data_IF_522881319572
#
_entry.id   IF_522881319572
#
_cell.length_a   1.000
_cell.length_b   1.000
_cell.length_c   1.000
_cell.angle_alpha   90.00
_cell.angle_beta   90.00
_cell.angle_gamma   90.00
#
_symmetry.space_group_name_H-M   'P 1'
#
loop_
_entity.id
_entity.type
_entity.pdbx_description
1 polymer ?
#
# COMPACT_ATOMS: atom_id res chain seq x y z
N UNK A 1 -30.80 -31.42 -60.49
CA UNK A 1 -29.39 -30.06 -59.63
C UNK A 1 -30.17 -29.15 -59.31
N UNK A 2 -29.96 -30.29 -57.74
CA UNK A 2 -30.45 -29.32 -56.52
C UNK A 2 -29.08 -28.62 -55.29
N UNK A 3 -29.27 -27.65 -55.76
CA UNK A 3 -28.41 -26.60 -55.07
C UNK A 3 -28.68 -26.36 -53.14
N UNK A 4 -28.11 -27.37 -52.55
CA UNK A 4 -28.08 -26.63 -51.54
C UNK A 4 -27.32 -25.44 -50.95
N UNK A 5 -28.08 -24.56 -50.84
CA UNK A 5 -27.42 -23.65 -49.58
C UNK A 5 -27.28 -23.68 -48.06
N UNK A 6 -26.07 -24.34 -47.76
CA UNK A 6 -25.69 -24.44 -46.47
C UNK A 6 -25.46 -22.96 -46.23
N UNK A 7 -26.88 -22.47 -45.39
CA UNK A 7 -27.06 -21.06 -44.60
C UNK A 7 -26.66 -21.37 -43.05
N UNK A 8 -25.02 -21.26 -42.89
CA UNK A 8 -24.51 -21.84 -41.93
C UNK A 8 -25.06 -20.00 -40.19
N UNK A 9 -25.88 -20.76 -39.61
CA UNK A 9 -26.32 -20.24 -38.50
C UNK A 9 -25.14 -19.52 -37.36
N UNK A 10 -24.62 -18.33 -37.66
CA UNK A 10 -23.65 -18.01 -36.97
C UNK A 10 -23.90 -18.31 -35.46
N UNK A 11 -23.40 -19.03 -34.64
CA UNK A 11 -23.11 -18.68 -33.20
C UNK A 11 -23.47 -17.82 -32.65
N UNK A 12 -24.21 -17.20 -31.86
CA UNK A 12 -24.76 -16.21 -31.16
C UNK A 12 -23.52 -15.63 -30.53
N UNK A 13 -22.69 -14.72 -31.06
CA UNK A 13 -21.57 -14.17 -30.06
C UNK A 13 -21.93 -13.61 -28.68
N UNK A 14 -21.11 -14.42 -27.41
CA UNK A 14 -21.50 -14.00 -26.38
C UNK A 14 -21.57 -12.51 -25.82
N UNK A 15 -21.00 -12.03 -26.49
CA UNK A 15 -20.83 -10.28 -25.95
C UNK A 15 -21.93 -9.19 -26.59
N UNK A 16 -23.05 -8.11 -26.08
CA UNK A 16 -23.67 -7.57 -26.51
C UNK A 16 -22.38 -6.15 -26.63
N UNK A 17 -22.39 -5.75 -28.25
CA UNK A 17 -21.32 -4.36 -28.42
C UNK A 17 -22.44 -3.06 -28.54
N UNK A 18 -22.21 -2.29 -27.69
CA UNK A 18 -22.43 -0.63 -27.57
C UNK A 18 -21.66 0.27 -28.46
N UNK A 19 -21.92 0.33 -30.06
CA UNK A 19 -21.11 1.78 -30.41
C UNK A 19 -21.35 3.33 -29.37
N UNK A 20 -20.09 4.11 -29.51
CA UNK A 20 -20.24 5.29 -28.51
C UNK A 20 -19.12 6.29 -30.03
N UNK A 21 -20.19 7.68 -29.78
CA UNK A 21 -19.17 8.57 -30.31
C UNK A 21 -19.45 9.94 -29.92
N UNK A 22 -18.49 10.54 -28.83
CA UNK A 22 -18.31 11.68 -28.27
C UNK A 22 -17.84 12.68 -29.12
N UNK A 23 -17.61 14.35 -28.58
CA UNK A 23 -16.92 14.85 -29.14
C UNK A 23 -16.76 16.10 -27.32
N UNK A 24 -15.94 16.15 -27.43
CA UNK A 24 -15.05 16.81 -26.22
C UNK A 24 -14.40 18.04 -26.30
N UNK A 25 -14.98 19.39 -26.38
CA UNK A 25 -14.36 20.69 -26.02
C UNK A 25 -13.83 20.95 -24.84
N UNK A 26 -12.37 21.59 -25.16
CA UNK A 26 -11.81 22.26 -23.67
C UNK A 26 -11.68 23.50 -24.27
N UNK A 27 -11.79 24.09 -23.39
CA UNK A 27 -11.14 25.84 -23.16
C UNK A 27 -9.53 25.73 -22.83
N UNK A 28 -8.86 25.77 -23.54
CA UNK A 28 -7.51 25.85 -23.15
C UNK A 28 -7.06 27.19 -21.73
N UNK A 29 -7.30 28.05 -21.36
CA UNK A 29 -7.23 28.91 -20.43
C UNK A 29 -7.69 28.15 -19.97
N UNK A 30 -8.48 27.59 -19.24
CA UNK A 30 -9.08 26.59 -17.99
C UNK A 30 -8.04 25.49 -17.84
N UNK A 31 -7.75 24.81 -18.62
CA UNK A 31 -6.99 23.52 -19.12
C UNK A 31 -5.40 23.77 -18.29
N UNK A 32 -4.88 25.13 -18.72
CA UNK A 32 -3.47 25.62 -18.45
C UNK A 32 -3.14 26.34 -16.58
N UNK A 33 -4.31 26.42 -16.36
CA UNK A 33 -4.54 26.80 -14.46
C UNK A 33 -4.69 25.72 -14.03
N UNK A 34 -5.56 24.49 -14.31
CA UNK A 34 -5.74 23.40 -13.77
C UNK A 34 -5.09 22.04 -13.83
N UNK A 35 -4.64 21.12 -12.84
CA UNK A 35 -3.94 20.21 -13.24
C UNK A 35 -5.12 19.03 -13.49
N UNK A 36 -6.07 18.79 -13.82
CA UNK A 36 -7.27 18.21 -13.91
C UNK A 36 -8.41 18.80 -14.66
N UNK A 37 -9.16 18.41 -16.05
CA UNK A 37 -10.15 18.37 -16.37
C UNK A 37 -10.87 17.47 -16.53
N UNK A 38 -12.29 17.40 -16.12
CA UNK A 38 -13.23 16.17 -16.41
C UNK A 38 -14.00 16.54 -17.26
N UNK A 39 -14.67 15.99 -18.48
CA UNK A 39 -16.13 15.30 -18.77
C UNK A 39 -17.28 15.71 -18.48
N UNK A 40 -18.18 16.16 -19.23
CA UNK A 40 -19.63 15.43 -18.81
C UNK A 40 -19.75 13.75 -18.81
N UNK A 41 -20.76 13.76 -17.66
CA UNK A 41 -20.84 11.76 -18.16
C UNK A 41 -21.83 11.64 -18.98
N UNK A 42 -21.30 10.61 -20.09
CA UNK A 42 -21.66 10.22 -21.01
C UNK A 42 -22.54 8.75 -20.51
N UNK A 43 -23.45 8.36 -21.64
CA UNK A 43 -24.41 7.08 -21.26
C UNK A 43 -25.00 6.43 -22.57
N UNK A 44 -24.52 5.28 -22.75
CA UNK A 44 -24.97 4.44 -23.54
C UNK A 44 -26.60 3.74 -22.70
N UNK A 45 -26.96 2.79 -23.27
CA UNK A 45 -27.98 1.77 -22.89
C UNK A 45 -27.60 1.64 -21.70
N UNK A 46 -26.51 0.92 -21.16
CA UNK A 46 -25.89 -0.13 -20.14
C UNK A 46 -25.15 0.24 -19.82
N UNK A 47 -24.30 1.79 -20.19
CA UNK A 47 -22.70 1.98 -19.45
C UNK A 47 -23.01 3.66 -19.40
N UNK A 48 -22.39 4.16 -18.14
CA UNK A 48 -22.02 5.34 -17.93
C UNK A 48 -20.42 5.83 -18.03
N UNK A 49 -20.32 6.63 -18.71
CA UNK A 49 -18.57 6.85 -18.76
C UNK A 49 -18.36 7.97 -18.79
N UNK A 50 -17.56 8.73 -18.61
CA UNK A 50 -16.59 10.31 -18.65
C UNK A 50 -15.09 10.11 -18.88
N UNK A 51 -14.22 11.23 -19.03
CA UNK A 51 -13.23 11.15 -19.80
C UNK A 51 -12.81 12.52 -18.57
N UNK A 52 -10.94 12.26 -18.41
CA UNK A 52 -10.51 12.75 -17.66
C UNK A 52 -8.93 13.12 -18.44
N UNK A 53 -8.94 14.12 -18.63
CA UNK A 53 -7.52 14.79 -19.15
C UNK A 53 -6.78 15.77 -17.65
N UNK A 54 -5.57 15.02 -17.95
CA UNK A 54 -4.83 15.51 -16.48
C UNK A 54 -3.78 15.90 -16.99
N UNK A 55 -3.21 17.26 -16.39
CA UNK A 55 -1.97 17.80 -16.85
C UNK A 55 -0.92 18.09 -15.71
N UNK A 56 0.27 17.20 -15.88
CA UNK A 56 0.99 16.88 -14.96
C UNK A 56 2.32 17.64 -15.26
N UNK A 57 1.95 18.68 -14.93
CA UNK A 57 3.21 19.98 -15.04
C UNK A 57 4.65 19.52 -13.94
N UNK A 58 4.88 18.49 -13.56
CA UNK A 58 5.88 17.92 -12.93
C UNK A 58 7.48 17.72 -13.23
N UNK A 59 7.88 17.51 -14.18
CA UNK A 59 9.17 17.40 -14.64
C UNK A 59 9.09 17.72 -16.26
N UNK A 60 10.43 17.94 -16.64
CA UNK A 60 10.71 18.49 -18.21
C UNK A 60 10.46 18.51 -19.21
N UNK A 61 9.02 17.10 -19.52
CA UNK A 61 8.70 16.94 -20.74
C UNK A 61 7.00 17.78 -20.07
N UNK A 62 6.30 18.06 -20.92
CA UNK A 62 4.78 18.67 -20.51
C UNK A 62 4.36 17.01 -21.49
N UNK A 63 3.68 16.73 -20.64
CA UNK A 63 2.70 15.17 -20.59
C UNK A 63 1.65 15.49 -20.30
N UNK A 64 0.53 15.29 -21.54
CA UNK A 64 -0.74 15.11 -20.79
C UNK A 64 -1.31 13.97 -20.88
N UNK A 65 -2.15 13.28 -19.94
CA UNK A 65 -2.52 11.94 -19.52
C UNK A 65 -4.53 12.30 -19.66
N UNK A 66 -4.83 10.90 -20.89
CA UNK A 66 -6.03 11.11 -20.73
C UNK A 66 -6.37 9.66 -20.55
N UNK A 67 -7.35 10.11 -19.54
CA UNK A 67 -8.29 8.84 -18.77
C UNK A 67 -9.51 8.52 -19.00
N UNK A 68 -10.26 7.30 -19.00
CA UNK A 68 -11.41 6.85 -19.49
C UNK A 68 -11.90 6.49 -18.14
N UNK A 69 -13.45 7.12 -17.72
CA UNK A 69 -13.91 6.10 -16.53
C UNK A 69 -14.97 5.50 -17.06
N UNK A 70 -15.20 4.30 -17.25
CA UNK A 70 -15.93 3.69 -17.08
C UNK A 70 -17.43 2.86 -15.74
N UNK A 71 -18.51 3.25 -15.47
CA UNK A 71 -18.98 2.82 -14.57
C UNK A 71 -19.84 0.97 -15.18
N UNK A 72 -19.04 -0.06 -14.93
CA UNK A 72 -19.13 -1.56 -15.25
C UNK A 72 -20.48 -1.53 -14.36
N UNK A 73 -21.76 -2.35 -14.80
CA UNK A 73 -22.42 -2.53 -14.41
C UNK A 73 -22.35 -3.56 -13.51
N UNK A 74 -23.23 -3.77 -12.61
CA UNK A 74 -22.62 -5.52 -11.70
C UNK A 74 -23.09 -6.59 -12.12
N UNK A 75 -21.87 -7.71 -11.84
CA UNK A 75 -22.18 -8.91 -12.98
C UNK A 75 -21.32 -8.68 -13.91
N UNK A 76 -20.72 -7.59 -14.80
CA UNK A 76 -20.66 -7.72 -16.18
C UNK A 76 -18.74 -7.49 -16.23
N UNK A 77 -18.68 -7.68 -17.20
CA UNK A 77 -16.88 -7.46 -17.67
C UNK A 77 -17.57 -6.29 -19.01
N UNK A 78 -16.72 -5.44 -19.16
CA UNK A 78 -17.03 -4.53 -20.67
C UNK A 78 -15.34 -4.79 -20.92
N UNK A 79 -15.52 -5.18 -22.26
CA UNK A 79 -13.75 -4.69 -22.86
C UNK A 79 -13.98 -3.30 -23.97
N UNK A 80 -13.36 -2.24 -23.87
CA UNK A 80 -13.51 -1.25 -24.70
C UNK A 80 -12.58 -0.90 -25.60
N UNK A 81 -12.63 -0.77 -27.30
CA UNK A 81 -11.92 -0.27 -27.76
C UNK A 81 -12.27 0.81 -28.78
N UNK A 82 -11.40 1.56 -28.55
CA UNK A 82 -11.99 3.27 -28.49
C UNK A 82 -10.77 4.02 -29.17
N UNK A 83 -10.93 5.02 -30.24
CA UNK A 83 -10.17 5.69 -31.20
C UNK A 83 -10.46 6.97 -30.77
N UNK A 84 -9.14 7.65 -30.06
CA UNK A 84 -9.12 9.62 -29.77
C UNK A 84 -8.55 9.89 -30.85
N UNK A 85 -9.60 11.21 -31.45
CA UNK A 85 -9.25 11.77 -32.52
C UNK A 85 -8.98 13.07 -31.98
N UNK A 86 -7.70 14.17 -32.02
CA UNK A 86 -7.81 15.00 -31.44
C UNK A 86 -6.75 15.89 -33.10
N UNK A 87 -7.24 16.68 -33.83
CA UNK A 87 -7.20 17.45 -34.73
C UNK A 87 -5.86 16.13 -35.44
N UNK A 88 -5.07 16.50 -35.77
CA UNK A 88 -4.12 15.78 -36.66
C UNK A 88 -3.22 14.25 -35.94
N UNK A 89 -4.09 14.10 -34.82
CA UNK A 89 -3.52 12.77 -34.39
C UNK A 89 -4.66 11.92 -33.69
N UNK A 90 -4.51 10.53 -33.73
CA UNK A 90 -5.45 9.85 -34.07
C UNK A 90 -4.61 8.62 -33.52
N UNK A 91 -5.55 8.05 -32.36
CA UNK A 91 -4.96 7.08 -31.79
C UNK A 91 -6.19 5.59 -30.96
N UNK A 92 -5.46 4.49 -31.16
CA UNK A 92 -6.54 3.49 -30.79
C UNK A 92 -6.31 2.90 -29.57
N UNK A 93 -7.14 2.49 -28.76
CA UNK A 93 -6.95 1.66 -27.35
C UNK A 93 -7.82 0.39 -26.82
N UNK A 94 -7.69 -0.40 -26.44
CA UNK A 94 -8.10 -1.64 -26.08
C UNK A 94 -7.81 -1.83 -24.74
N UNK A 95 -9.34 -1.61 -24.15
CA UNK A 95 -9.18 -1.58 -22.47
C UNK A 95 -9.79 -2.66 -21.92
N UNK A 96 -9.50 -3.23 -20.76
CA UNK A 96 -10.67 -4.81 -20.14
C UNK A 96 -10.98 -4.26 -19.01
N UNK A 97 -12.12 -4.03 -18.63
CA UNK A 97 -12.88 -3.61 -16.97
C UNK A 97 -13.38 -4.61 -16.08
N UNK A 98 -12.65 -5.12 -15.22
CA UNK A 98 -13.10 -6.33 -14.68
C UNK A 98 -14.71 -5.69 -13.98
N UNK A 99 -15.25 -6.89 -13.08
CA UNK A 99 -16.20 -6.85 -12.23
C UNK A 99 -16.11 -5.89 -11.37
N UNK A 100 -15.16 -5.18 -11.03
CA UNK A 100 -14.77 -4.83 -9.28
C UNK A 100 -14.15 -3.28 -9.84
N UNK A 101 -13.37 -2.95 -11.19
CA UNK A 101 -13.04 -1.44 -11.61
C UNK A 101 -14.24 -0.67 -12.14
N UNK A 102 -14.19 0.78 -11.72
CA UNK A 102 -14.59 1.78 -12.27
C UNK A 102 -13.96 2.54 -12.73
N UNK A 103 -12.48 2.00 -13.33
CA UNK A 103 -11.46 2.99 -13.65
C UNK A 103 -10.60 2.38 -14.37
N UNK A 104 -10.56 2.50 -15.91
CA UNK A 104 -9.07 2.56 -16.66
C UNK A 104 -8.13 3.61 -16.86
N UNK A 105 -7.05 3.55 -17.16
CA UNK A 105 -6.15 4.46 -17.43
C UNK A 105 -5.30 4.34 -18.65
N UNK A 106 -5.07 5.16 -19.47
CA UNK A 106 -4.37 5.51 -20.93
C UNK A 106 -3.30 6.16 -20.62
N UNK A 107 -2.22 6.35 -21.03
CA UNK A 107 -0.91 7.66 -21.59
C UNK A 107 -1.42 7.76 -22.76
N UNK A 108 -2.16 8.90 -22.79
CA UNK A 108 -2.01 9.81 -24.11
C UNK A 108 -1.01 10.42 -24.24
N UNK A 109 0.19 10.25 -24.87
CA UNK A 109 1.57 10.76 -25.16
C UNK A 109 1.66 12.20 -26.50
N UNK A 110 0.49 13.33 -25.98
CA UNK A 110 1.05 13.86 -27.38
C UNK A 110 2.33 14.87 -27.49
N UNK A 111 3.40 14.50 -27.88
CA UNK A 111 4.91 15.41 -28.49
C UNK A 111 4.40 16.36 -29.59
N UNK A 112 4.88 17.27 -28.80
CA UNK A 112 4.72 18.67 -29.00
C UNK A 112 3.64 19.78 -29.30
N UNK A 113 2.77 19.79 -27.75
CA UNK A 113 1.59 20.26 -27.87
C UNK A 113 1.90 22.08 -27.92
N UNK A 114 2.93 22.61 -27.58
CA UNK A 114 3.64 23.64 -27.18
C UNK A 114 2.60 25.08 -27.78
N UNK A 115 2.55 24.67 -29.40
CA UNK A 115 2.51 25.49 -30.28
C UNK A 115 1.23 25.52 -31.41
N UNK A 116 1.78 23.88 -32.30
CA UNK A 116 0.68 24.01 -33.65
C UNK A 116 -1.06 23.77 -33.43
N UNK A 117 -0.85 23.31 -32.19
CA UNK A 117 -2.21 22.80 -32.45
C UNK A 117 -3.38 23.33 -31.23
N UNK A 118 -3.18 24.71 -31.36
CA UNK A 118 -3.84 25.45 -30.17
C UNK A 118 -4.40 27.14 -30.69
N UNK A 119 -4.48 27.18 -31.94
CA UNK A 119 -4.76 28.62 -32.49
C UNK A 119 -5.95 29.16 -32.87
N UNK A 120 -7.38 28.54 -31.61
CA UNK A 120 -8.37 28.66 -31.65
C UNK A 120 -8.87 29.07 -29.86
N UNK A 121 -8.21 29.11 -29.47
CA UNK A 121 -8.27 28.64 -28.06
C UNK A 121 -9.51 27.38 -27.04
N UNK A 122 -9.68 26.77 -27.88
CA UNK A 122 -10.68 25.41 -28.01
C UNK A 122 -9.35 24.30 -28.45
N UNK A 123 -9.31 23.53 -27.51
CA UNK A 123 -9.35 22.04 -28.04
C UNK A 123 -10.57 20.85 -28.20
N UNK A 124 -10.60 20.40 -29.22
CA UNK A 124 -12.06 19.26 -29.69
C UNK A 124 -11.17 18.10 -29.26
N UNK A 125 -11.54 16.97 -28.98
CA UNK A 125 -11.23 15.72 -28.45
C UNK A 125 -12.41 14.89 -29.29
N UNK A 126 -12.58 14.63 -30.48
CA UNK A 126 -13.63 13.55 -30.62
C UNK A 126 -13.32 11.81 -30.12
N UNK A 127 -13.76 11.03 -29.66
CA UNK A 127 -13.89 9.87 -29.36
C UNK A 127 -14.93 8.98 -29.82
N UNK A 128 -14.61 7.59 -30.13
CA UNK A 128 -15.46 7.01 -30.88
C UNK A 128 -14.68 6.04 -30.36
N UNK A 129 -15.54 4.32 -30.17
CA UNK A 129 -15.72 3.09 -29.82
C UNK A 129 -16.76 2.30 -29.99
N UNK A 130 -16.11 1.25 -28.99
CA UNK A 130 -16.86 0.02 -29.32
C UNK A 130 -16.99 -1.18 -27.93
N UNK A 131 -18.06 -0.63 -26.57
CA UNK A 131 -18.21 -1.47 -25.88
C UNK A 131 -18.28 -2.75 -26.21
N UNK A 132 -17.95 -3.69 -25.53
CA UNK A 132 -18.22 -5.35 -25.82
C UNK A 132 -18.46 -5.53 -24.56
N UNK A 133 -19.49 -5.74 -24.05
CA UNK A 133 -19.71 -6.45 -22.37
C UNK A 133 -20.20 -7.95 -22.49
N UNK A 134 -20.07 -8.78 -22.14
CA UNK A 134 -19.93 -9.97 -21.39
C UNK A 134 -20.63 -10.07 -20.20
N UNK A 135 -21.35 -10.89 -19.84
CA UNK A 135 -21.74 -11.55 -18.66
C UNK A 135 -20.36 -12.31 -18.07
N UNK A 136 -20.13 -12.08 -16.70
CA UNK A 136 -19.15 -12.14 -16.13
C UNK A 136 -18.96 -13.64 -15.85
N UNK A 137 -17.95 -14.70 -15.86
CA UNK A 137 -18.00 -16.37 -15.80
C UNK A 137 -18.45 -16.33 -14.51
N UNK A 138 -19.04 -17.45 -13.64
CA UNK A 138 -19.57 -17.40 -12.34
C UNK A 138 -18.26 -17.85 -11.29
N UNK A 139 -18.03 -17.39 -10.72
CA UNK A 139 -17.06 -17.38 -9.52
C UNK A 139 -16.64 -19.13 -9.54
N UNK A 140 -15.70 -19.32 -10.07
CA UNK A 140 -14.97 -20.61 -9.70
C UNK A 140 -15.28 -21.28 -8.88
N UNK A 141 -15.66 -22.45 -8.32
CA UNK A 141 -15.72 -23.51 -7.56
C UNK A 141 -14.38 -22.83 -6.49
N UNK A 142 -14.27 -22.67 -5.88
CA UNK A 142 -12.73 -22.84 -5.13
C UNK A 142 -12.45 -24.51 -4.82
N UNK A 143 -11.00 -24.66 -5.09
CA UNK A 143 -10.30 -26.41 -5.04
C UNK A 143 -10.67 -26.21 -4.33
N UNK A 144 -11.01 -28.07 -3.82
CA UNK A 144 -11.07 -28.73 -2.69
C UNK A 144 -9.43 -28.46 -1.69
N UNK A 145 -10.11 -28.35 -0.97
CA UNK A 145 -8.93 -28.14 0.10
C UNK A 145 -7.61 -29.61 0.34
N UNK A 146 -6.22 -29.27 0.76
CA UNK A 146 -5.89 -30.35 0.77
C UNK A 146 -5.98 -31.14 1.49
N UNK A 147 -5.89 -32.66 1.73
CA UNK A 147 -6.32 -33.09 2.88
C UNK A 147 -5.36 -33.72 3.48
N UNK A 148 -5.00 -33.10 4.87
CA UNK A 148 -3.70 -33.30 5.78
C UNK A 148 -3.03 -34.44 6.18
N UNK A 149 -2.46 -34.97 5.36
CA UNK A 149 -1.49 -36.22 5.50
C UNK A 149 -0.94 -36.16 6.98
N UNK A 150 -1.42 -36.80 8.37
CA UNK A 150 -0.63 -37.14 9.08
C UNK A 150 0.60 -38.16 9.18
N UNK A 151 1.55 -36.96 9.77
CA UNK A 151 2.81 -37.34 9.44
C UNK A 151 3.04 -38.22 11.27
N UNK A 152 3.47 -39.20 11.50
CA UNK A 152 3.92 -39.74 12.69
C UNK A 152 5.39 -39.11 13.39
N UNK A 153 5.21 -38.44 14.42
CA UNK A 153 6.60 -38.17 15.61
C UNK A 153 7.09 -39.06 15.92
N UNK A 154 8.33 -39.32 15.54
CA UNK A 154 9.38 -39.65 16.47
C UNK A 154 9.61 -38.86 17.62
N UNK A 155 10.04 -38.99 18.68
CA UNK A 155 10.30 -38.84 20.46
C UNK A 155 11.62 -38.45 20.28
N UNK A 156 11.79 -36.80 20.40
CA UNK A 156 13.16 -36.26 20.54
C UNK A 156 13.21 -35.76 22.11
N UNK A 157 14.45 -36.30 21.92
CA UNK A 157 15.52 -36.86 23.34
C UNK A 157 15.25 -35.08 24.54
N UNK A 158 14.76 -35.28 25.68
CA UNK A 158 14.31 -34.04 26.62
C UNK A 158 15.85 -33.58 27.01
N UNK A 159 16.19 -32.11 26.98
CA UNK A 159 17.08 -31.48 27.03
C UNK A 159 16.98 -30.98 29.13
N UNK A 160 17.90 -30.84 29.84
CA UNK A 160 17.64 -31.34 31.52
C UNK A 160 17.19 -29.51 31.78
N UNK A 161 16.04 -29.75 32.52
CA UNK A 161 15.31 -28.39 32.64
C UNK A 161 16.07 -27.73 34.10
N UNK A 162 17.12 -27.38 33.75
CA UNK A 162 18.15 -26.51 34.80
C UNK A 162 18.71 -25.45 34.26
N UNK A 163 17.62 -24.38 33.68
CA UNK A 163 18.55 -22.47 34.08
C UNK A 163 17.16 -21.90 33.66
N UNK A 164 16.90 -20.96 34.98
CA UNK A 164 16.35 -20.02 34.75
C UNK A 164 14.15 -20.47 34.27
N UNK A 165 13.62 -20.88 35.15
CA UNK A 165 12.23 -20.81 35.80
C UNK A 165 12.09 -19.66 37.07
N UNK A 166 11.83 -18.20 36.31
CA UNK A 166 11.57 -17.05 37.51
C UNK A 166 10.32 -16.90 37.27
N UNK A 167 9.61 -16.94 38.42
CA UNK A 167 8.35 -16.71 38.76
C UNK A 167 7.62 -15.25 38.05
N UNK A 168 7.15 -15.06 36.98
CA UNK A 168 6.14 -13.99 36.56
C UNK A 168 5.17 -13.42 37.56
N UNK A 169 5.77 -12.80 38.50
CA UNK A 169 4.71 -11.64 39.03
C UNK A 169 5.37 -11.13 39.96
N UNK A 170 6.51 -10.28 39.84
CA UNK A 170 7.02 -9.38 40.50
C UNK A 170 7.84 -8.73 39.94
N UNK A 171 7.72 -6.73 39.43
CA UNK A 171 8.43 -6.06 38.52
C UNK A 171 9.44 -6.24 39.31
N UNK A 172 10.48 -6.73 38.84
CA UNK A 172 11.94 -7.10 38.82
C UNK A 172 12.82 -5.57 38.84
N UNK A 173 12.79 -5.09 39.91
CA UNK A 173 14.03 -4.45 40.65
C UNK A 173 15.34 -5.37 39.70
N UNK A 174 15.78 -5.02 38.91
CA UNK A 174 16.91 -5.98 38.38
C UNK A 174 17.82 -6.08 39.47
N UNK A 175 17.84 -7.10 39.99
CA UNK A 175 18.76 -8.25 41.29
C UNK A 175 19.85 -6.87 42.34
N UNK A 176 19.87 -7.63 43.20
CA UNK A 176 20.72 -6.84 44.36
C UNK A 176 22.41 -6.01 44.09
N UNK A 177 23.03 -7.14 43.13
CA UNK A 177 24.30 -6.51 42.63
C UNK A 177 23.96 -5.63 40.75
N UNK A 178 23.92 -4.48 40.69
CA UNK A 178 24.49 -3.89 39.24
C UNK A 178 25.63 -3.30 39.03
N UNK A 179 26.11 -3.32 37.85
CA UNK A 179 27.52 -3.10 37.92
C UNK A 179 27.48 -2.02 37.09
N UNK A 180 26.20 -1.63 36.73
CA UNK A 180 25.96 -0.26 35.53
C UNK A 180 24.83 0.35 35.41
N UNK A 181 24.43 2.01 35.34
CA UNK A 181 23.22 2.48 35.48
C UNK A 181 23.08 3.10 34.08
N UNK A 182 22.13 3.56 33.83
CA UNK A 182 21.31 3.82 32.64
C UNK A 182 20.57 4.93 33.02
N UNK A 183 20.66 6.20 32.39
CA UNK A 183 20.24 7.67 32.95
C UNK A 183 19.04 8.29 32.00
N UNK A 184 17.59 7.98 32.25
CA UNK A 184 17.13 8.87 31.25
C UNK A 184 15.87 9.82 32.17
N UNK A 185 15.61 10.76 31.57
CA UNK A 185 14.47 12.01 31.96
C UNK A 185 14.89 11.66 33.24
N UNK A 186 16.30 12.44 33.80
CA UNK A 186 16.79 12.19 35.70
C UNK A 186 16.53 10.58 36.22
N UNK A 187 15.52 9.75 35.58
CA UNK A 187 15.70 8.56 36.67
C UNK A 187 16.87 7.27 35.77
N UNK A 188 16.83 6.62 37.21
CA UNK A 188 17.99 5.18 36.42
C UNK A 188 17.09 4.39 36.53
N UNK A 189 18.17 3.54 35.95
CA UNK A 189 17.09 2.16 35.18
C UNK A 189 18.74 1.06 35.60
N UNK A 190 18.98 0.21 36.44
CA UNK A 190 20.32 -0.55 37.37
C UNK A 190 20.00 -1.52 36.06
N UNK A 191 21.35 -1.89 35.81
CA UNK A 191 21.39 -3.08 34.71
C UNK A 191 22.89 -3.57 35.01
N UNK A 192 23.14 -4.86 34.11
CA UNK A 192 24.56 -5.47 34.16
C UNK A 192 25.32 -4.99 32.93
N UNK A 193 26.35 -5.12 32.65
CA UNK A 193 27.27 -4.86 31.63
C UNK A 193 27.37 -6.02 31.17
N UNK A 194 27.33 -7.06 30.97
CA UNK A 194 27.55 -8.59 30.51
C UNK A 194 26.12 -8.37 30.05
N UNK A 195 24.99 -8.33 30.43
CA UNK A 195 23.39 -8.45 29.51
C UNK A 195 23.48 -7.28 28.49
N UNK A 196 23.51 -6.31 29.08
CA UNK A 196 23.42 -5.35 27.83
C UNK A 196 24.55 -5.15 26.67
N UNK A 197 25.52 -5.53 27.03
CA UNK A 197 26.38 -5.87 26.08
C UNK A 197 26.25 -7.24 24.79
N UNK A 198 25.52 -7.87 25.41
CA UNK A 198 25.09 -9.34 24.64
C UNK A 198 24.29 -8.67 23.64
N UNK A 199 23.07 -8.06 24.16
CA UNK A 199 22.05 -7.49 23.44
C UNK A 199 22.09 -6.47 22.36
N UNK A 200 22.93 -5.61 22.77
CA UNK A 200 23.07 -4.08 22.48
C UNK A 200 24.27 -3.31 22.26
N UNK A 201 23.94 -3.30 20.62
CA UNK A 201 25.35 -2.43 20.32
C UNK A 201 25.64 -1.34 20.52
N UNK A 202 25.09 -0.28 21.02
CA UNK A 202 25.29 0.94 22.03
C UNK A 202 26.15 0.23 23.06
N UNK A 203 26.23 -0.19 23.88
CA UNK A 203 27.02 -1.02 24.57
C UNK A 203 28.71 -1.23 24.52
N UNK A 204 28.83 -1.61 23.02
CA UNK A 204 29.76 -1.95 22.57
C UNK A 204 31.37 -0.82 22.71
N UNK A 205 30.41 0.49 22.64
CA UNK A 205 31.28 1.40 22.62
C UNK A 205 31.30 2.07 23.83
N UNK A 206 30.05 2.37 24.38
CA UNK A 206 30.10 3.01 25.91
C UNK A 206 30.85 2.13 27.43
N UNK A 207 30.76 0.64 27.21
CA UNK A 207 31.97 0.12 28.10
C UNK A 207 33.10 0.04 27.51
N UNK A 208 33.75 0.64 26.56
CA UNK A 208 35.32 0.99 26.73
C UNK A 208 35.53 2.11 27.24
N UNK A 209 34.78 3.37 27.80
CA UNK A 209 34.85 4.12 28.69
C UNK A 209 34.67 3.65 29.99
N UNK A 210 35.53 3.83 30.76
CA UNK A 210 35.30 3.50 32.07
C UNK A 210 34.59 4.06 32.91
N UNK A 211 33.12 4.24 32.69
CA UNK A 211 31.98 4.93 33.29
C UNK A 211 31.08 4.32 33.91
N UNK A 212 30.52 4.57 35.34
CA UNK A 212 29.88 3.57 35.90
C UNK A 212 28.31 3.73 35.66
N UNK A 213 27.69 5.02 34.52
CA UNK A 213 26.32 5.18 34.28
C UNK A 213 26.66 6.00 32.79
N UNK A 214 25.64 6.05 32.44
CA UNK A 214 25.48 6.49 31.03
C UNK A 214 23.99 7.00 30.63
N UNK A 215 24.07 7.99 30.03
CA UNK A 215 22.84 8.91 29.57
C UNK A 215 22.12 8.60 28.55
N UNK A 216 20.94 8.82 28.43
CA UNK A 216 20.16 8.84 27.18
C UNK A 216 19.26 9.68 27.16
N UNK A 217 19.20 10.61 26.20
CA UNK A 217 18.52 11.62 26.18
C UNK A 217 17.42 11.57 25.35
N UNK A 218 17.25 10.70 24.00
CA UNK A 218 16.31 11.13 23.18
C UNK A 218 15.30 10.47 23.31
N UNK A 219 14.43 9.61 24.14
CA UNK A 219 13.88 8.60 24.34
C UNK A 219 13.30 8.57 25.73
N UNK A 220 12.19 8.47 26.19
CA UNK A 220 11.28 8.30 27.11
C UNK A 220 12.01 7.09 28.00
N UNK A 221 11.79 7.27 29.55
CA UNK A 221 11.76 6.64 30.36
C UNK A 221 11.21 4.89 29.91
N UNK A 222 10.24 4.98 30.06
CA UNK A 222 9.38 3.92 29.55
C UNK A 222 9.63 3.03 28.08
N UNK A 223 10.34 3.90 27.46
CA UNK A 223 10.78 2.98 25.94
C UNK A 223 12.14 2.96 26.40
N UNK A 224 13.56 2.77 26.59
CA UNK A 224 14.40 2.37 27.31
C UNK A 224 14.46 1.76 28.52
N UNK A 225 13.37 1.76 29.30
CA UNK A 225 13.23 -0.20 30.22
C UNK A 225 12.46 -0.81 29.46
N UNK A 226 11.72 -0.99 28.53
CA UNK A 226 11.16 -2.07 28.08
C UNK A 226 12.06 -2.23 27.41
N UNK A 227 13.10 -2.04 26.48
CA UNK A 227 13.91 -2.56 25.51
C UNK A 227 15.04 -3.18 26.43
N UNK A 228 15.22 -2.39 27.65
CA UNK A 228 16.62 -2.91 28.57
C UNK A 228 15.89 -4.23 29.64
N UNK A 229 14.56 -3.93 29.73
CA UNK A 229 13.27 -5.28 30.19
C UNK A 229 14.03 -6.28 29.65
N UNK A 230 13.63 -6.18 28.26
CA UNK A 230 13.43 -7.47 27.14
C UNK A 230 15.03 -7.94 26.78
N UNK A 231 15.71 -7.78 27.46
CA UNK A 231 17.26 -7.98 27.39
C UNK A 231 17.37 -8.97 28.88
N UNK A 232 16.64 -8.67 29.57
CA UNK A 232 16.59 -9.82 30.78
C UNK A 232 14.99 -10.98 30.96
N UNK A 233 14.58 -10.62 29.70
CA UNK A 233 13.51 -12.04 29.47
C UNK A 233 12.22 -11.13 29.38
N UNK A 234 11.83 -10.16 29.73
CA UNK A 234 10.84 -9.40 30.09
C UNK A 234 9.79 -9.15 28.83
N UNK A 235 8.81 -9.33 29.01
CA UNK A 235 7.65 -9.06 27.57
C UNK A 235 7.34 -7.74 27.57
N UNK A 236 7.39 -7.29 26.44
CA UNK A 236 7.15 -5.64 26.20
C UNK A 236 5.39 -5.24 26.40
N UNK A 237 5.95 -4.00 26.89
CA UNK A 237 4.27 -3.40 28.29
C UNK A 237 3.47 -2.94 26.81
N UNK A 238 2.22 -3.03 26.97
CA UNK A 238 1.19 -2.64 25.85
C UNK A 238 1.72 -1.29 25.81
N UNK A 239 2.04 -0.74 24.61
CA UNK A 239 2.70 0.78 24.37
C UNK A 239 1.63 1.11 23.29
N UNK A 240 1.43 2.02 23.41
CA UNK A 240 0.63 3.08 22.11
C UNK A 240 1.48 2.91 21.10
N UNK A 241 0.97 3.35 19.91
CA UNK A 241 2.10 3.23 18.59
C UNK A 241 3.04 4.06 18.55
N UNK A 242 2.82 5.29 18.93
CA UNK A 242 4.33 6.35 19.20
C UNK A 242 5.00 5.77 20.11
N UNK A 243 4.82 5.24 21.41
CA UNK A 243 5.72 4.62 22.04
C UNK A 243 6.23 3.67 21.42
N UNK A 244 5.58 2.71 20.81
CA UNK A 244 5.96 1.56 19.58
C UNK A 244 6.89 1.63 18.50
N UNK A 245 6.61 2.69 17.67
CA UNK A 245 7.38 3.62 17.01
C UNK A 245 9.19 3.96 17.04
N UNK A 246 8.64 4.69 18.48
CA UNK A 246 10.48 5.06 19.16
C UNK A 246 11.23 3.65 19.87
N UNK A 247 10.23 2.64 20.30
CA UNK A 247 11.09 1.91 20.68
C UNK A 247 11.87 0.99 19.63
N UNK A 248 10.77 0.84 18.11
CA UNK A 248 11.47 0.34 16.92
C UNK A 248 12.77 0.92 16.27
N UNK A 249 12.61 2.20 16.34
CA UNK A 249 14.24 2.96 16.23
C UNK A 249 15.06 2.79 16.90
N UNK A 250 14.43 2.99 17.89
CA UNK A 250 15.58 2.49 19.07
C UNK A 250 16.53 1.13 18.58
N UNK A 251 15.42 -0.14 18.35
CA UNK A 251 15.91 -1.33 18.35
C UNK A 251 16.91 -1.38 17.02
N UNK A 252 16.63 -1.02 15.69
CA UNK A 252 17.08 -0.76 14.67
C UNK A 252 18.79 -0.17 14.65
N UNK A 253 18.84 1.04 15.89
CA UNK A 253 20.36 1.83 15.81
C UNK A 253 20.98 1.06 16.95
N UNK A 254 20.15 -0.07 17.58
CA UNK A 254 20.83 -0.76 18.48
C UNK A 254 20.99 -1.87 18.24
N UNK A 255 20.63 -2.42 17.38
CA UNK A 255 21.06 -3.85 16.53
C UNK A 255 20.13 -4.99 17.43
N UNK A 256 19.06 -4.67 17.75
CA UNK A 256 18.24 -5.81 18.82
C UNK A 256 17.28 -6.14 18.26
N UNK A 257 17.65 -6.98 16.64
CA UNK A 257 17.08 -8.09 15.65
C UNK A 257 15.44 -8.81 16.20
N UNK A 258 15.52 -9.19 17.51
CA UNK A 258 14.54 -10.21 18.40
C UNK A 258 13.37 -9.28 18.63
N UNK A 259 13.88 -7.81 19.81
CA UNK A 259 13.01 -6.91 19.79
C UNK A 259 12.31 -6.32 18.71
N UNK A 260 12.95 -6.15 17.68
CA UNK A 260 12.66 -5.50 16.89
C UNK A 260 11.88 -6.00 15.87
N UNK A 261 11.72 -7.77 15.79
CA UNK A 261 10.57 -8.57 15.46
C UNK A 261 9.16 -8.36 16.07
N UNK A 262 9.70 -8.31 17.33
CA UNK A 262 8.69 -8.64 18.44
C UNK A 262 7.94 -7.02 18.27
N UNK A 263 8.44 -5.98 17.93
CA UNK A 263 7.91 -4.96 17.63
C UNK A 263 6.90 -4.98 16.91
N UNK A 264 7.43 -4.81 15.51
CA UNK A 264 6.53 -5.12 14.31
C UNK A 264 5.82 -6.02 14.38
N UNK A 265 5.57 -7.32 15.14
CA UNK A 265 4.44 -7.63 14.77
C UNK A 265 3.73 -6.85 15.66
N UNK A 266 3.44 -6.93 16.91
CA UNK A 266 2.66 -6.13 17.89
C UNK A 266 2.29 -4.67 17.11
N UNK A 267 3.12 -3.64 16.37
CA UNK A 267 2.46 -2.95 15.48
C UNK A 267 1.38 -3.29 14.27
N UNK A 268 1.73 -4.65 13.63
CA UNK A 268 1.31 -5.15 13.19
C UNK A 268 -0.68 -5.29 13.44
N UNK A 269 -0.28 -6.32 14.98
CA UNK A 269 -1.71 -6.36 15.42
C UNK A 269 -2.43 -5.07 15.81
N UNK A 270 -1.79 -4.13 16.06
CA UNK A 270 -2.93 -2.70 16.30
C UNK A 270 -3.06 -2.38 14.75
N UNK A 271 -3.13 -2.66 13.79
CA UNK A 271 -3.79 -1.92 12.60
C UNK A 271 -4.78 -1.92 12.64
N UNK A 272 -5.59 -0.30 12.44
CA UNK A 272 -6.77 -0.21 12.26
C UNK A 272 -6.99 0.87 11.41
N UNK A 273 -8.71 1.33 11.40
CA UNK A 273 -9.28 2.13 10.52
C UNK A 273 -8.68 3.79 10.74
N UNK A 274 -8.37 4.13 12.35
CA UNK A 274 -7.52 4.99 12.50
C UNK A 274 -6.16 5.21 12.88
N UNK A 275 -5.94 4.42 12.74
CA UNK A 275 -4.50 4.76 12.45
C UNK A 275 -3.03 4.07 11.23
N UNK A 276 -4.20 3.43 10.37
CA UNK A 276 -3.46 2.20 9.36
C UNK A 276 -2.44 3.81 8.56
N UNK A 277 -3.05 4.96 7.87
CA UNK A 277 -1.96 6.25 7.57
C UNK A 277 -1.24 6.29 8.32
N UNK A 278 -0.98 6.43 9.26
CA UNK A 278 0.00 6.82 10.37
C UNK A 278 1.16 5.68 10.35
N UNK A 279 0.37 4.69 10.57
CA UNK A 279 1.33 3.49 10.43
C UNK A 279 2.09 3.19 8.76
N UNK A 280 1.37 3.54 7.88
CA UNK A 280 1.69 3.03 6.57
C UNK A 280 3.03 4.18 6.27
N UNK A 281 3.07 5.43 7.04
CA UNK A 281 4.05 6.53 6.59
C UNK A 281 4.99 6.67 7.60
N UNK A 282 4.80 5.67 9.03
CA UNK A 282 6.16 5.71 9.69
C UNK A 282 6.76 4.44 9.26
N UNK A 283 6.50 3.54 8.99
CA UNK A 283 6.71 2.23 8.21
C UNK A 283 7.81 2.47 7.57
N UNK A 284 7.29 3.17 6.69
CA UNK A 284 8.39 3.49 5.45
C UNK A 284 9.48 4.40 5.52
N UNK A 285 9.78 4.98 6.40
CA UNK A 285 10.68 6.04 7.27
C UNK A 285 11.75 5.49 8.54
N UNK A 286 10.66 4.31 8.45
CA UNK A 286 11.62 3.75 9.96
C UNK A 286 11.71 2.17 9.18
N UNK A 287 11.86 1.99 7.75
CA UNK A 287 12.39 1.12 6.84
C UNK A 287 11.55 -0.03 7.41
N UNK A 288 10.68 -0.29 8.11
CA UNK A 288 9.66 -1.97 8.77
C UNK A 288 9.16 -2.46 7.35
N UNK A 289 9.43 -3.15 6.34
CA UNK A 289 8.97 -3.47 5.45
C UNK A 289 7.57 -4.36 5.38
N UNK A 290 7.89 -5.29 6.17
CA UNK A 290 6.71 -6.09 6.66
C UNK A 290 5.81 -5.48 6.99
N UNK A 291 5.85 -4.46 8.35
CA UNK A 291 4.66 -3.55 8.82
C UNK A 291 4.31 -2.76 7.79
N UNK A 292 5.18 -2.00 6.38
CA UNK A 292 4.68 -1.76 5.28
C UNK A 292 3.44 -2.48 5.01
N UNK A 293 4.15 -3.80 3.96
CA UNK A 293 3.18 -4.55 3.73
C UNK A 293 1.83 -4.64 4.24
N UNK A 294 1.85 -5.08 5.36
CA UNK A 294 0.37 -5.48 6.54
C UNK A 294 -0.29 -4.24 6.31
N UNK A 295 0.25 -2.85 6.72
CA UNK A 295 -0.88 -1.13 6.90
C UNK A 295 -0.62 -1.48 4.94
N UNK A 296 -0.50 -1.94 3.90
CA UNK A 296 -0.87 -1.44 2.09
C UNK A 296 -2.33 -2.37 2.20
N UNK A 297 -1.77 -3.99 2.74
CA UNK A 297 -2.98 -4.49 2.25
C UNK A 297 -4.32 -4.04 3.06
N UNK A 298 -3.95 -4.12 4.77
CA UNK A 298 -5.19 -3.19 5.54
C UNK A 298 -5.65 -2.30 4.78
N UNK A 299 -5.15 -1.18 4.26
CA UNK A 299 -5.71 0.05 3.52
C UNK A 299 -6.77 -0.08 2.07
N UNK A 300 -5.73 -1.67 1.31
CA UNK A 300 -6.18 -1.75 0.04
C UNK A 300 -7.81 -2.67 0.61
N UNK A 301 -7.91 -3.50 1.59
CA UNK A 301 -9.08 -4.53 1.80
C UNK A 301 -10.02 -3.73 2.51
N UNK A 302 -9.99 -2.42 3.18
CA UNK A 302 -10.84 -1.98 4.24
C UNK A 302 -11.03 -0.57 2.56
N UNK A 303 -12.22 -0.87 2.62
CA UNK A 303 -12.62 0.69 1.43
C UNK A 303 -12.89 2.03 1.62
N UNK A 304 -11.63 2.08 2.47
CA UNK A 304 -11.49 3.67 2.73
C UNK A 304 -10.21 4.30 1.81
N UNK A 305 -10.03 3.46 0.69
CA UNK A 305 -9.39 4.13 -0.34
C UNK A 305 -10.44 4.95 -1.05
N UNK A 306 -11.61 4.47 -0.90
CA UNK A 306 -12.97 5.57 -2.03
C UNK A 306 -13.08 6.84 -1.39
N UNK A 307 -12.73 7.19 0.16
CA UNK A 307 -13.69 8.00 1.14
C UNK A 307 -12.91 8.65 1.62
N UNK A 308 -12.10 8.00 1.89
CA UNK A 308 -11.10 8.88 2.96
C UNK A 308 -9.75 9.64 2.24
N UNK A 309 -10.62 11.19 2.01
CA UNK A 309 -9.26 11.86 1.27
C UNK A 309 -7.82 11.43 1.95
N UNK A 310 -7.34 11.21 1.28
CA UNK A 310 -5.33 11.12 0.93
C UNK A 310 -4.68 12.32 1.93
N UNK A 311 -5.45 12.92 2.21
CA UNK A 311 -4.82 14.24 3.64
C UNK A 311 -3.91 12.92 4.63
N UNK A 312 -2.53 13.47 4.27
CA UNK A 312 -1.88 12.53 5.57
C UNK A 312 -0.61 11.83 4.80
N UNK A 313 -1.07 11.17 3.93
CA UNK A 313 -0.18 9.91 3.13
C UNK A 313 0.51 10.58 2.58
N UNK A 314 2.22 10.18 2.49
CA UNK A 314 2.99 10.13 1.57
C UNK A 314 2.72 10.43 0.12
N UNK A 315 3.39 11.26 -0.72
CA UNK A 315 3.61 11.31 -2.18
C UNK A 315 3.58 9.71 -2.30
N UNK A 316 4.43 9.01 -1.90
CA UNK A 316 5.24 7.09 -2.69
C UNK A 316 4.11 6.75 -2.22
N UNK A 317 3.73 6.81 -0.96
CA UNK A 317 2.52 5.81 -0.24
C UNK A 317 1.11 5.46 -1.70
N UNK A 318 0.78 7.04 -1.56
CA UNK A 318 -0.16 7.70 -2.63
C UNK A 318 -0.06 6.72 -4.18
N UNK A 319 1.35 6.76 -4.15
CA UNK A 319 1.36 6.29 -6.02
C UNK A 319 1.38 4.58 -5.56
N UNK A 320 2.04 4.09 -4.85
CA UNK A 320 1.80 2.55 -4.48
C UNK A 320 0.82 2.17 -4.80
N UNK A 321 -0.02 2.94 -3.53
CA UNK A 321 -1.59 2.26 -3.07
C UNK A 321 -2.46 2.42 -4.69
N UNK A 322 -1.87 3.55 -5.10
CA UNK A 322 -2.97 3.64 -6.93
C UNK A 322 -2.39 2.45 -7.43
N UNK A 323 -0.89 2.00 -8.12
CA UNK A 323 -0.63 0.77 -8.69
C UNK A 323 -0.75 -0.17 -8.28
N UNK A 324 -0.87 -0.55 -6.77
CA UNK A 324 -1.36 -1.73 -6.51
C UNK A 324 -3.24 -1.98 -6.47
N UNK A 325 -4.16 -1.00 -6.78
CA UNK A 325 -5.56 -0.95 -6.89
C UNK A 325 -5.73 -1.27 -8.14
N UNK A 326 -4.71 -1.66 -9.17
CA UNK A 326 -5.46 -1.98 -10.37
C UNK A 326 -4.63 -3.27 -11.28
#
# INVERSE_FOLDING_TARGET
MASNSNSDASKPSPFKELQFKETWSINKMAFRNVRKVESDVFTTEDISYSFILNNKHRTDKEKMYFYMYVEVPHGKTVEVDYTLKCQNYTKRFIYFFPQTSLRGSNCFHCKNYQEKYLKSGWMDIAISGIFKIANAPPPSTPPPAPVSAVVAESPVPSLPASLLSMDSEKVVEFTQKHDFIVIVEDQEIRAHKSILRQHMTLFDTVFKVESPEHKINDLSFDVVKAAIGFCYGQEIPSFDIQKLIALFKFCQVNGMNDLLAVVEKEMSSKINTSNAVLLANASLKIRADKLHENCIKFLLENSLCKEIEFKGLDISLKAELFDRSH
#
